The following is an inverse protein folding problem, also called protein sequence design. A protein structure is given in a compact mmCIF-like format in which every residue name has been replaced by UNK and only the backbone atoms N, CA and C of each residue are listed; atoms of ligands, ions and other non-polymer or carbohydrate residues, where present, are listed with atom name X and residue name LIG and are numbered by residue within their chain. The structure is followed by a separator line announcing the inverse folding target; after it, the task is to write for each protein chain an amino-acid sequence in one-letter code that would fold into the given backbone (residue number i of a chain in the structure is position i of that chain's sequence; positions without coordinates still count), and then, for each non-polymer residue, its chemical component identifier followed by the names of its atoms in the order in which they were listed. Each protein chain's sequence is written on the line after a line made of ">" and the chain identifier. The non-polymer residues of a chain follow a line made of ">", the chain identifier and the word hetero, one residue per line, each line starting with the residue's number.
data_IF_140889811133
#
_entry.id   IF_140889811133
#
_cell.length_a   1.000
_cell.length_b   1.000
_cell.length_c   1.000
_cell.angle_alpha   90.00
_cell.angle_beta   90.00
_cell.angle_gamma   90.00
#
_symmetry.space_group_name_H-M   'P 1'
#
loop_
_entity.id
_entity.type
_entity.pdbx_description
1 polymer ?
#
# COMPACT_ATOMS: atom_id res chain seq x y z
N UNK A 1 -12.10 25.24 -13.22
CA UNK A 1 -11.87 23.81 -12.63
C UNK A 1 -11.48 23.00 -13.78
N UNK A 2 -10.20 22.20 -13.88
CA UNK A 2 -9.97 20.78 -14.66
C UNK A 2 -8.96 20.37 -14.12
N UNK A 3 -9.11 18.91 -14.07
CA UNK A 3 -7.96 18.10 -13.77
C UNK A 3 -7.66 17.04 -14.36
N UNK A 4 -6.29 16.84 -15.20
CA UNK A 4 -5.93 15.82 -16.13
C UNK A 4 -5.70 14.86 -15.67
N UNK A 5 -5.67 13.50 -16.11
CA UNK A 5 -5.34 12.14 -15.40
C UNK A 5 -4.42 11.40 -16.41
N UNK A 6 -3.47 11.28 -16.34
CA UNK A 6 -2.31 10.32 -16.84
C UNK A 6 -1.91 9.19 -16.31
N UNK A 7 -1.89 8.09 -16.68
CA UNK A 7 -2.83 8.06 -18.11
C UNK A 7 -4.25 8.44 -18.27
N UNK A 8 -4.74 8.58 -19.17
CA UNK A 8 -6.63 8.70 -18.97
C UNK A 8 -7.32 7.41 -19.54
N UNK A 9 -8.15 7.26 -18.39
CA UNK A 9 -9.07 5.60 -19.13
C UNK A 9 -8.80 4.65 -18.93
N UNK A 10 -7.22 4.50 -18.78
CA UNK A 10 -6.29 2.59 -18.89
C UNK A 10 -5.45 3.15 -17.63
N UNK A 11 -5.60 2.44 -16.37
CA UNK A 11 -4.51 2.02 -15.34
C UNK A 11 -3.61 0.33 -15.76
N UNK A 12 -2.75 0.72 -16.61
CA UNK A 12 -1.88 -0.65 -16.77
C UNK A 12 -1.08 -0.90 -15.41
N UNK A 13 -1.33 -2.25 -15.45
CA UNK A 13 -0.21 -3.23 -14.50
C UNK A 13 0.69 -4.21 -14.87
N UNK A 14 1.58 -4.34 -14.97
CA UNK A 14 2.59 -5.16 -15.46
C UNK A 14 2.72 -6.35 -14.19
N UNK A 15 2.88 -7.72 -15.01
CA UNK A 15 3.43 -8.95 -14.15
C UNK A 15 4.50 -8.99 -13.44
N UNK A 16 5.23 -9.91 -13.14
CA UNK A 16 4.79 -11.04 -12.56
C UNK A 16 3.41 -10.74 -11.62
N UNK A 17 2.01 -11.35 -11.77
CA UNK A 17 1.37 -10.89 -10.64
C UNK A 17 1.32 -11.82 -9.09
N UNK A 18 2.51 -12.59 -8.82
CA UNK A 18 2.98 -13.14 -7.90
C UNK A 18 3.57 -12.11 -6.84
N UNK A 19 3.63 -11.27 -6.97
CA UNK A 19 4.43 -9.65 -6.22
C UNK A 19 3.51 -8.36 -6.35
N UNK A 20 4.13 -7.63 -5.49
CA UNK A 20 3.39 -6.09 -5.87
C UNK A 20 3.60 -5.55 -7.02
N UNK A 21 2.78 -5.62 -7.86
CA UNK A 21 3.08 -4.76 -9.59
C UNK A 21 2.31 -3.31 -8.90
N UNK A 22 3.30 -2.43 -9.56
CA UNK A 22 2.51 -1.10 -8.95
C UNK A 22 2.63 -0.16 -10.24
N UNK A 23 1.78 0.80 -10.44
CA UNK A 23 1.61 1.82 -11.75
C UNK A 23 1.38 3.00 -10.93
N UNK A 24 1.62 4.05 -11.65
CA UNK A 24 1.65 5.18 -11.48
C UNK A 24 0.87 6.08 -12.05
N UNK A 25 -0.14 6.86 -12.01
CA UNK A 25 -1.03 8.02 -12.28
C UNK A 25 -1.14 9.40 -12.04
N UNK A 26 -0.36 9.84 -12.79
CA UNK A 26 -0.34 11.45 -12.66
C UNK A 26 -1.41 12.08 -12.37
N UNK A 27 -1.76 12.93 -11.66
CA UNK A 27 -2.67 13.67 -11.49
C UNK A 27 -2.19 15.35 -11.48
N UNK A 28 -3.02 15.91 -12.62
CA UNK A 28 -2.42 17.52 -12.88
C UNK A 28 -4.05 18.59 -13.39
N UNK A 29 -3.48 19.49 -12.05
CA UNK A 29 -4.39 20.45 -12.52
C UNK A 29 -4.12 21.85 -13.03
N UNK A 30 -4.63 22.14 -14.52
CA UNK A 30 -4.37 22.48 -15.02
C UNK A 30 -5.36 24.07 -15.14
N UNK A 31 -6.43 24.14 -13.85
CA UNK A 31 -7.35 25.29 -13.31
C UNK A 31 -6.44 26.30 -12.56
N UNK A 32 -6.90 27.08 -12.79
CA UNK A 32 -6.77 28.80 -11.28
C UNK A 32 -7.10 28.28 -9.96
N UNK A 33 -7.62 27.24 -9.78
CA UNK A 33 -8.00 26.84 -8.70
C UNK A 33 -7.53 25.52 -7.69
N UNK A 34 -7.67 25.55 -6.77
CA UNK A 34 -7.27 24.71 -5.66
C UNK A 34 -8.03 23.38 -5.42
N UNK A 35 -7.59 21.96 -5.94
CA UNK A 35 -8.67 20.96 -6.06
C UNK A 35 -8.25 20.34 -4.90
N UNK A 36 -9.12 19.85 -4.14
CA UNK A 36 -9.41 18.29 -3.94
C UNK A 36 -9.55 17.35 -4.20
N UNK A 37 -8.69 15.94 -4.26
CA UNK A 37 -9.33 15.30 -4.76
C UNK A 37 -8.85 13.88 -4.02
N UNK A 38 -9.81 12.39 -4.46
CA UNK A 38 -10.30 11.56 -3.62
C UNK A 38 -10.23 10.10 -4.81
N UNK A 39 -9.14 9.16 -3.92
CA UNK A 39 -9.30 8.11 -4.98
C UNK A 39 -10.30 6.90 -4.42
N UNK A 40 -11.06 6.14 -4.84
CA UNK A 40 -11.64 4.96 -4.73
C UNK A 40 -11.31 3.70 -5.75
N UNK A 41 -11.82 2.99 -5.37
CA UNK A 41 -11.64 1.65 -6.19
C UNK A 41 -13.27 0.76 -5.82
N UNK A 42 -13.29 -0.12 -6.63
CA UNK A 42 -14.27 -1.56 -6.62
C UNK A 42 -13.62 -2.48 -5.90
N UNK A 43 -12.35 -2.92 -5.84
CA UNK A 43 -11.59 -3.98 -4.79
C UNK A 43 -10.58 -3.09 -3.80
N UNK A 44 -10.96 -2.52 -3.17
CA UNK A 44 -9.99 -1.54 -1.83
C UNK A 44 -9.30 -2.87 -0.92
N UNK A 45 -9.68 -3.99 -1.45
CA UNK A 45 -8.77 -5.48 -0.35
C UNK A 45 -7.93 -5.62 -1.20
N UNK A 46 -7.89 -5.28 -2.74
CA UNK A 46 -6.69 -5.63 -3.50
C UNK A 46 -5.35 -4.85 -4.05
N UNK A 47 -5.64 -3.48 -3.58
CA UNK A 47 -4.81 -2.44 -3.88
C UNK A 47 -4.45 -1.62 -2.59
N UNK A 48 -3.07 -1.23 -2.74
CA UNK A 48 -2.90 -0.08 -2.12
C UNK A 48 -3.10 1.27 -2.74
N UNK A 49 -3.29 1.80 -2.26
CA UNK A 49 -3.33 3.48 -3.23
C UNK A 49 -2.46 4.88 -1.87
N UNK A 50 -1.45 5.26 -3.03
CA UNK A 50 -0.41 6.30 -1.80
C UNK A 50 -0.15 7.57 -2.54
N UNK A 51 -0.44 9.19 -2.76
CA UNK A 51 -1.00 9.00 -1.70
C UNK A 51 -3.30 8.68 -2.14
N UNK A 52 -3.84 8.42 -1.46
CA UNK A 52 -5.29 7.73 -1.73
C UNK A 52 -6.26 9.11 -1.93
N UNK A 53 -5.79 10.45 -1.17
CA UNK A 53 -6.29 11.60 -1.13
C UNK A 53 -5.32 12.79 -0.98
N UNK A 54 -6.02 14.12 -1.43
CA UNK A 54 -4.96 14.96 -1.02
C UNK A 54 -5.60 16.65 -1.72
N UNK A 55 -4.71 17.77 -1.20
CA UNK A 55 -4.84 18.59 -2.31
C UNK A 55 -4.22 19.03 -3.15
N UNK A 56 -4.21 19.58 -4.70
CA UNK A 56 -3.59 19.94 -5.68
C UNK A 56 -3.79 22.14 -6.02
N UNK A 57 -2.62 22.22 -5.62
CA UNK A 57 -2.83 23.45 -6.08
C UNK A 57 -2.89 24.27 -7.37
N UNK A 58 -3.32 25.44 -8.23
CA UNK A 58 -2.93 25.48 -9.29
C UNK A 58 -1.75 25.44 -10.14
N UNK A 59 -1.96 24.68 -11.16
CA UNK A 59 -0.51 24.57 -12.22
C UNK A 59 -0.14 23.33 -11.43
N UNK A 60 0.05 22.84 -10.54
CA UNK A 60 0.74 21.69 -10.08
C UNK A 60 0.09 20.33 -10.28
N UNK A 61 1.28 18.98 -9.96
CA UNK A 61 1.28 18.12 -10.52
C UNK A 61 1.15 17.25 -9.58
N UNK A 62 0.58 15.81 -9.21
CA UNK A 62 0.91 15.12 -8.35
C UNK A 62 0.77 13.52 -8.80
N UNK A 63 1.90 12.54 -8.21
CA UNK A 63 1.83 11.48 -8.54
C UNK A 63 1.56 10.41 -7.63
N UNK A 64 0.76 9.68 -8.00
CA UNK A 64 -0.48 8.15 -7.02
C UNK A 64 0.45 7.29 -7.82
N UNK A 65 0.96 6.22 -6.87
CA UNK A 65 1.24 5.29 -6.40
C UNK A 65 -0.05 4.02 -6.48
N UNK A 66 -0.38 3.67 -7.36
CA UNK A 66 -1.09 2.07 -7.32
C UNK A 66 -0.67 0.99 -7.48
N UNK A 67 -0.89 -0.01 -6.20
CA UNK A 67 0.03 -1.02 -6.33
C UNK A 67 -0.67 -1.96 -6.01
N UNK A 68 -1.09 -3.27 -6.63
CA UNK A 68 -1.88 -4.68 -7.04
C UNK A 68 -1.12 -5.77 -5.38
N UNK A 69 -2.14 -5.86 -4.87
CA UNK A 69 -0.99 -6.72 -4.22
C UNK A 69 -1.31 -8.17 -4.18
N UNK A 70 -0.46 -8.91 -4.46
CA UNK A 70 -0.27 -10.70 -4.81
C UNK A 70 -1.80 -11.03 -4.15
N UNK A 71 -2.08 -12.40 -4.95
CA UNK A 71 -3.19 -12.85 -4.79
C UNK A 71 -2.95 -14.21 -4.15
N UNK A 72 -3.74 -15.26 -3.25
CA UNK A 72 -3.33 -16.32 -3.05
C UNK A 72 -3.86 -17.57 -3.94
N UNK A 73 -2.70 -18.43 -4.49
CA UNK A 73 -2.76 -19.65 -5.01
C UNK A 73 -4.36 -19.80 -4.74
N UNK A 74 -4.89 -20.60 -6.12
CA UNK A 74 -6.03 -21.03 -6.02
C UNK A 74 -7.83 -20.06 -5.74
N UNK A 75 -7.82 -19.03 -5.30
CA UNK A 75 -8.52 -17.76 -5.50
C UNK A 75 -9.16 -17.55 -7.18
N UNK A 76 -9.90 -16.91 -7.14
CA UNK A 76 -10.81 -16.88 -8.68
C UNK A 76 -10.32 -15.21 -8.65
N UNK A 77 -9.58 -15.22 -10.47
CA UNK A 77 -8.72 -14.28 -10.72
C UNK A 77 -10.14 -13.08 -11.28
N UNK A 78 -9.90 -12.11 -10.16
CA UNK A 78 -11.44 -11.25 -10.78
C UNK A 78 -10.56 -10.08 -11.12
N UNK A 79 -9.56 -9.70 -11.58
CA UNK A 79 -8.60 -8.94 -11.60
C UNK A 79 -9.01 -7.78 -12.72
N UNK A 80 -9.65 -7.92 -14.30
CA UNK A 80 -9.57 -7.47 -14.94
C UNK A 80 -11.40 -6.43 -14.96
N UNK A 81 -12.26 -6.86 -13.99
CA UNK A 81 -13.34 -6.35 -13.60
C UNK A 81 -13.33 -4.77 -12.74
N UNK A 82 -12.21 -4.91 -12.18
CA UNK A 82 -12.00 -3.62 -11.28
C UNK A 82 -11.67 -2.27 -11.75
N UNK A 83 -11.91 -1.77 -11.16
CA UNK A 83 -12.03 -0.12 -11.57
C UNK A 83 -11.74 0.94 -10.38
N UNK A 84 -11.16 2.17 -11.13
CA UNK A 84 -10.33 3.16 -10.29
C UNK A 84 -11.40 4.60 -10.83
N UNK A 85 -11.91 5.37 -9.47
CA UNK A 85 -12.45 6.31 -9.74
C UNK A 85 -11.53 7.50 -9.16
N UNK A 86 -10.79 8.54 -9.53
CA UNK A 86 -10.53 9.78 -9.22
C UNK A 86 -11.64 10.73 -8.82
N UNK A 87 -12.27 11.05 -8.13
CA UNK A 87 -13.15 12.27 -7.39
C UNK A 87 -12.45 13.72 -7.36
N UNK A 88 -12.76 14.71 -7.60
CA UNK A 88 -12.00 16.06 -7.27
C UNK A 88 -13.16 17.26 -7.12
N UNK A 89 -13.10 17.87 -6.23
CA UNK A 89 -13.58 19.02 -6.06
C UNK A 89 -12.59 20.66 -5.73
N UNK A 90 -13.64 21.99 -6.29
CA UNK A 90 -12.61 22.67 -6.00
C UNK A 90 -12.72 23.11 -4.42
N UNK A 91 -11.53 23.50 -3.77
CA UNK A 91 -11.72 23.99 -2.93
C UNK A 91 -11.90 25.36 -2.34
N UNK A 92 -13.08 25.29 -1.39
CA UNK A 92 -13.24 27.02 -1.23
C UNK A 92 -12.23 28.16 -0.37
N UNK A 93 -11.96 29.24 -0.52
CA UNK A 93 -10.76 30.02 0.16
C UNK A 93 -10.84 29.85 1.18
N UNK A 94 -12.33 29.53 1.80
CA UNK A 94 -12.15 29.47 3.57
C UNK A 94 -11.89 28.28 4.39
N UNK A 95 -11.94 27.04 3.35
CA UNK A 95 -11.51 25.51 3.94
C UNK A 95 -9.95 25.57 4.21
N UNK A 96 -9.86 24.63 5.26
CA UNK A 96 -8.28 24.28 6.02
C UNK A 96 -7.51 23.12 5.30
N UNK A 97 -6.30 23.48 5.55
CA UNK A 97 -5.01 22.00 4.77
C UNK A 97 -5.19 20.98 5.13
N UNK A 98 -6.94 20.58 6.19
CA UNK A 98 -6.61 19.07 6.62
C UNK A 98 -7.84 18.52 5.35
N UNK A 99 -6.81 17.20 4.81
CA UNK A 99 -7.92 16.78 4.10
C UNK A 99 -8.63 15.74 4.29
N UNK A 100 -8.34 15.67 5.81
CA UNK A 100 -9.41 14.35 6.19
C UNK A 100 -10.83 14.97 6.43
N UNK A 101 -10.32 16.56 7.11
CA UNK A 101 -11.96 17.00 7.76
C UNK A 101 -12.52 17.98 6.44
N UNK A 102 -11.98 18.17 5.67
CA UNK A 102 -12.24 18.19 3.82
C UNK A 102 -13.45 17.35 3.41
N UNK A 103 -13.27 15.89 3.29
CA UNK A 103 -14.25 14.62 2.66
C UNK A 103 -15.23 14.56 3.73
N UNK A 104 -15.05 14.99 5.58
CA UNK A 104 -15.93 14.77 6.26
C UNK A 104 -16.77 15.86 5.52
N UNK A 105 -17.01 17.27 5.70
CA UNK A 105 -17.74 18.41 5.48
C UNK A 105 -18.91 18.05 4.75
N UNK A 106 -20.01 18.52 4.41
CA UNK A 106 -21.42 18.33 3.34
C UNK A 106 -20.61 19.26 1.83
N UNK A 107 -20.50 17.81 1.02
CA UNK A 107 -19.70 18.29 -0.24
C UNK A 107 -21.04 18.42 -0.93
N UNK A 108 -22.26 18.19 -0.80
CA UNK A 108 -23.51 18.50 -1.68
C UNK A 108 -23.41 19.76 -2.71
N UNK A 109 -23.08 20.74 -2.60
CA UNK A 109 -22.66 22.00 -2.84
C UNK A 109 -22.01 22.16 -3.85
N UNK A 110 -20.96 21.77 -4.05
CA UNK A 110 -19.38 21.79 -4.18
C UNK A 110 -19.33 21.45 -5.78
N UNK A 111 -20.45 20.85 -6.37
CA UNK A 111 -20.39 20.52 -7.81
C UNK A 111 -18.81 19.22 -8.16
N UNK A 112 -18.77 18.38 -7.22
CA UNK A 112 -18.19 17.27 -7.28
C UNK A 112 -18.11 16.76 -8.39
N UNK A 113 -16.59 16.75 -9.09
CA UNK A 113 -16.29 15.46 -10.83
C UNK A 113 -15.38 14.33 -10.23
N UNK A 114 -16.02 13.64 -11.09
CA UNK A 114 -15.71 12.11 -10.88
C UNK A 114 -15.22 11.72 -12.65
N UNK A 115 -13.45 10.89 -12.70
CA UNK A 115 -13.03 9.97 -14.04
C UNK A 115 -13.06 8.85 -13.24
N UNK A 116 -13.50 7.74 -14.17
CA UNK A 116 -12.89 6.37 -13.86
C UNK A 116 -11.92 5.74 -14.96
N UNK A 117 -11.39 4.35 -14.01
CA UNK A 117 -10.13 3.89 -14.51
C UNK A 117 -10.39 2.91 -15.04
N UNK A 118 -10.22 2.02 -16.11
CA UNK A 118 -10.29 0.85 -15.58
C UNK A 118 -8.37 0.06 -15.25
N UNK A 119 -8.61 -1.08 -14.77
CA UNK A 119 -7.87 -1.72 -14.20
C UNK A 119 -7.57 -2.55 -15.61
N UNK A 120 -5.56 -2.51 -16.52
CA UNK A 120 -5.88 -3.34 -17.40
C UNK A 120 -4.35 -4.28 -16.89
N UNK A 121 -4.17 -5.36 -17.25
CA UNK A 121 -3.33 -6.45 -16.47
C UNK A 121 -2.33 -6.78 -18.00
N UNK A 122 -1.51 -6.58 -18.17
CA UNK A 122 -0.27 -7.23 -18.81
C UNK A 122 0.44 -8.70 -18.23
N UNK A 123 0.92 -9.26 -18.56
CA UNK A 123 1.52 -10.27 -18.60
C UNK A 123 3.16 -9.81 -19.16
N UNK A 124 4.04 -9.77 -18.26
CA UNK A 124 5.27 -9.57 -18.95
C UNK A 124 5.50 -10.20 -19.92
N UNK A 125 5.63 -10.13 -21.39
CA UNK A 125 6.32 -11.54 -22.57
C UNK A 125 7.52 -11.63 -22.30
N UNK A 126 7.09 -13.49 -22.31
CA UNK A 126 8.35 -14.16 -21.94
C UNK A 126 9.39 -13.15 -22.90
N UNK A 127 10.87 -13.04 -22.10
CA UNK A 127 11.79 -12.40 -22.57
C UNK A 127 12.12 -12.91 -23.78
N UNK A 128 11.94 -12.58 -25.42
CA UNK A 128 11.56 -13.51 -26.33
C UNK A 128 13.01 -14.93 -26.00
N UNK A 129 12.08 -15.62 -26.29
CA UNK A 129 13.58 -16.57 -25.91
C UNK A 129 13.77 -17.45 -27.57
N UNK A 130 14.41 -16.54 -28.11
CA UNK A 130 15.25 -16.61 -29.17
C UNK A 130 15.42 -17.95 -29.59
N UNK A 131 14.63 -19.11 -30.12
CA UNK A 131 14.53 -20.80 -30.48
C UNK A 131 16.44 -21.07 -30.14
N UNK A 132 16.90 -21.59 -29.37
CA UNK A 132 17.66 -21.99 -29.01
C UNK A 132 18.03 -23.68 -29.91
N UNK A 133 18.09 -23.14 -30.82
CA UNK A 133 17.68 -24.29 -32.30
C UNK A 133 19.17 -24.70 -32.15
N UNK A 134 19.45 -25.82 -31.51
CA UNK A 134 20.19 -26.72 -31.19
C UNK A 134 20.57 -27.46 -32.23
N UNK A 135 20.56 -27.71 -32.87
CA UNK A 135 20.95 -28.37 -33.99
C UNK A 135 22.42 -29.12 -33.83
N UNK A 136 21.64 -30.63 -33.52
CA UNK A 136 23.30 -31.51 -33.12
C UNK A 136 23.86 -31.85 -34.45
N UNK A 137 24.80 -31.16 -34.28
CA UNK A 137 26.27 -31.26 -34.55
C UNK A 137 26.38 -32.92 -34.94
N UNK A 138 26.05 -33.41 -36.40
CA UNK A 138 26.82 -34.37 -36.93
C UNK A 138 27.25 -33.88 -38.00
N UNK A 139 29.02 -34.88 -37.93
CA UNK A 139 29.59 -34.88 -38.91
C UNK A 139 29.51 -34.96 -40.54
N UNK A 140 30.12 -33.74 -41.05
CA UNK A 140 30.21 -33.64 -42.41
C UNK A 140 30.44 -32.42 -43.24
N UNK A 141 31.78 -32.25 -42.97
CA UNK A 141 32.70 -31.55 -43.98
C UNK A 141 32.01 -30.28 -44.94
N UNK A 142 33.46 -29.75 -45.63
CA UNK A 142 33.19 -29.09 -47.18
C UNK A 142 32.61 -27.92 -46.88
N UNK A 143 33.54 -26.54 -46.76
CA UNK A 143 33.53 -25.38 -47.82
C UNK A 143 33.04 -24.36 -47.54
N UNK A 144 33.85 -23.07 -47.02
CA UNK A 144 33.82 -22.31 -47.99
C UNK A 144 32.90 -20.79 -47.72
N UNK A 145 33.48 -19.31 -47.71
CA UNK A 145 32.39 -17.81 -47.84
C UNK A 145 31.66 -17.48 -47.10
N UNK A 146 32.81 -16.57 -46.26
CA UNK A 146 32.65 -15.12 -45.59
C UNK A 146 31.52 -14.02 -45.78
N UNK A 147 31.19 -13.87 -44.49
CA UNK A 147 30.89 -12.20 -44.07
C UNK A 147 30.55 -12.13 -42.77
N UNK A 148 32.13 -11.17 -42.56
CA UNK A 148 32.63 -9.98 -42.26
C UNK A 148 31.53 -9.17 -41.28
N UNK A 149 32.69 -8.73 -40.38
CA UNK A 149 32.29 -7.69 -39.38
C UNK A 149 31.16 -7.33 -38.22
N UNK A 150 31.29 -7.42 -37.17
CA UNK A 150 30.22 -7.22 -36.46
C UNK A 150 30.45 -6.84 -34.52
N UNK A 151 30.56 -8.28 -34.29
CA UNK A 151 30.09 -8.71 -32.96
C UNK A 151 31.27 -8.58 -31.87
N UNK A 152 32.30 -8.72 -31.62
CA UNK A 152 32.81 -8.75 -30.95
C UNK A 152 33.12 -7.85 -29.52
N UNK A 153 32.53 -6.79 -30.24
CA UNK A 153 32.65 -5.27 -29.22
C UNK A 153 31.54 -5.09 -28.36
N UNK A 154 30.35 -5.38 -28.91
CA UNK A 154 29.69 -5.57 -28.45
C UNK A 154 29.47 -6.78 -26.87
N UNK A 155 30.10 -7.89 -27.18
CA UNK A 155 29.82 -8.97 -26.74
C UNK A 155 30.79 -8.48 -25.19
N UNK A 156 31.81 -7.80 -25.57
CA UNK A 156 32.72 -7.27 -24.29
C UNK A 156 32.19 -6.34 -23.27
N UNK A 157 31.87 -5.13 -24.03
CA UNK A 157 31.01 -4.23 -22.99
C UNK A 157 29.89 -4.87 -22.82
N UNK A 158 28.68 -5.91 -22.85
CA UNK A 158 28.29 -6.65 -21.78
C UNK A 158 28.44 -7.41 -21.34
N UNK A 159 29.84 -7.85 -21.54
CA UNK A 159 30.71 -9.01 -20.06
C UNK A 159 30.97 -7.93 -19.01
N UNK A 160 31.53 -6.59 -19.34
CA UNK A 160 31.92 -6.03 -18.37
C UNK A 160 30.97 -5.39 -17.79
N UNK A 161 29.91 -4.64 -17.90
CA UNK A 161 28.69 -4.58 -17.62
C UNK A 161 28.06 -5.85 -16.34
N UNK A 162 28.15 -7.03 -16.84
CA UNK A 162 27.44 -8.21 -16.54
C UNK A 162 28.42 -7.85 -15.14
N UNK A 163 29.68 -8.26 -15.27
CA UNK A 163 30.85 -8.24 -13.89
C UNK A 163 30.36 -7.41 -13.05
N UNK A 164 30.49 -5.81 -13.43
CA UNK A 164 30.29 -4.61 -12.61
C UNK A 164 28.81 -4.84 -12.30
N UNK A 165 27.53 -5.30 -12.75
CA UNK A 165 26.55 -5.23 -11.52
C UNK A 165 26.47 -6.68 -10.85
N UNK A 166 27.23 -7.47 -11.55
CA UNK A 166 27.86 -8.80 -10.13
C UNK A 166 28.61 -8.00 -8.71
N UNK A 167 29.50 -7.38 -8.89
CA UNK A 167 30.24 -6.87 -8.08
C UNK A 167 29.02 -5.55 -7.06
N UNK A 168 28.26 -4.78 -7.94
CA UNK A 168 27.17 -3.59 -7.24
C UNK A 168 26.57 -4.76 -6.03
N UNK A 169 25.56 -5.36 -7.00
CA UNK A 169 24.57 -6.60 -6.09
C UNK A 169 25.32 -7.29 -4.74
N UNK A 170 26.71 -7.53 -4.97
CA UNK A 170 27.20 -8.25 -3.73
C UNK A 170 27.68 -6.92 -2.70
N UNK A 171 28.52 -6.02 -3.53
CA UNK A 171 28.24 -5.05 -2.00
C UNK A 171 26.89 -4.52 -1.46
N UNK A 172 26.03 -4.44 -2.67
CA UNK A 172 24.75 -4.12 -1.72
C UNK A 172 24.13 -5.03 -0.65
N UNK A 173 24.41 -6.37 -1.22
CA UNK A 173 23.67 -7.41 -0.08
C UNK A 173 24.45 -7.22 1.42
N UNK A 174 25.90 -7.04 1.01
CA UNK A 174 26.58 -6.58 2.53
C UNK A 174 26.43 -5.47 3.04
N UNK A 175 25.91 -4.02 2.86
CA UNK A 175 25.26 -3.41 2.95
C UNK A 175 24.09 -3.59 3.70
N UNK A 176 22.82 -4.20 2.99
CA UNK A 176 22.45 -4.55 3.47
C UNK A 176 22.36 -5.49 5.18
N UNK A 177 23.25 -6.66 5.03
CA UNK A 177 23.42 -7.14 5.97
C UNK A 177 23.78 -6.18 7.20
N UNK A 178 24.88 -5.29 7.08
CA UNK A 178 25.32 -4.66 7.88
C UNK A 178 24.43 -3.30 8.13
N UNK A 179 23.17 -3.10 7.66
CA UNK A 179 21.91 -2.35 8.07
C UNK A 179 21.53 -3.27 9.08
N UNK A 180 21.03 -4.29 8.56
CA UNK A 180 20.36 -5.04 9.31
C UNK A 180 21.19 -5.71 11.17
N UNK A 181 22.60 -5.81 10.59
CA UNK A 181 23.32 -5.79 12.30
C UNK A 181 23.13 -4.45 13.32
N UNK A 182 23.45 -3.51 12.65
CA UNK A 182 23.17 -2.00 13.03
C UNK A 182 21.80 -1.93 13.94
N UNK A 183 21.34 -2.02 12.75
CA UNK A 183 19.28 -2.10 13.84
C UNK A 183 19.27 -3.10 15.23
N UNK A 184 19.64 -4.44 14.78
CA UNK A 184 19.54 -5.66 15.81
C UNK A 184 20.24 -5.08 17.35
N UNK A 185 21.69 -4.49 17.09
CA UNK A 185 22.61 -4.03 18.44
C UNK A 185 21.96 -2.64 19.08
N UNK A 186 21.04 -1.99 17.65
CA UNK A 186 20.08 -0.57 18.45
C UNK A 186 19.27 -1.05 19.14
N UNK A 187 18.35 -1.95 19.38
CA UNK A 187 17.51 -2.78 19.61
C UNK A 187 17.84 -3.45 20.54
N UNK A 188 18.82 -3.84 20.47
CA UNK A 188 19.23 -5.05 21.87
C UNK A 188 19.90 -4.03 22.70
N UNK A 189 20.59 -3.06 22.77
CA UNK A 189 20.67 -1.76 23.28
C UNK A 189 19.52 -1.48 24.26
N UNK A 190 18.93 -0.94 23.43
CA UNK A 190 17.35 -0.53 24.22
C UNK A 190 16.48 -1.05 24.90
N UNK A 191 17.26 -2.47 24.87
CA UNK A 191 16.23 -3.34 25.29
C UNK A 191 17.01 -3.73 26.69
N UNK A 192 18.32 -3.56 26.63
CA UNK A 192 19.29 -3.86 27.85
C UNK A 192 18.69 -2.22 28.93
N UNK A 193 18.99 -1.03 28.03
CA UNK A 193 18.33 0.65 28.73
C UNK A 193 17.25 0.07 29.54
N UNK A 194 16.37 -0.85 29.16
CA UNK A 194 14.96 -0.80 29.80
C UNK A 194 15.23 -1.83 31.20
N UNK A 195 16.03 -2.78 31.24
CA UNK A 195 16.04 -3.61 31.83
C UNK A 195 16.96 -3.32 33.23
N UNK A 196 18.08 -2.19 32.67
CA UNK A 196 19.43 -1.92 33.72
C UNK A 196 18.63 -0.88 34.91
N UNK A 197 17.26 -0.36 34.82
CA UNK A 197 17.16 0.67 36.17
C UNK A 197 16.37 0.24 36.56
N UNK A 198 16.39 -0.67 37.27
CA UNK A 198 15.82 -1.53 38.36
C UNK A 198 16.52 -2.51 39.33
N UNK A 199 17.88 -1.93 39.71
CA UNK A 199 18.78 -2.51 40.36
C UNK A 199 19.88 -1.45 40.83
N UNK A 200 19.99 -1.49 42.27
CA UNK A 200 20.77 -0.04 43.08
C UNK A 200 20.13 0.99 43.03
N UNK A 201 20.16 1.54 44.22
CA UNK A 201 20.03 1.04 45.91
C UNK A 201 19.25 1.36 46.61
N UNK A 202 18.71 1.10 47.97
CA UNK A 202 18.58 1.53 49.30
C UNK A 202 18.31 0.31 50.56
N UNK A 203 18.70 0.21 51.64
CA UNK A 203 18.46 -0.78 52.72
C UNK A 203 17.72 0.08 54.00
N UNK A 204 16.77 -0.71 54.65
CA UNK A 204 16.03 -0.84 56.01
C UNK A 204 15.45 0.41 56.31
N UNK A 205 14.25 -0.01 56.96
CA UNK A 205 13.44 0.09 57.86
C UNK A 205 13.89 1.43 58.76
N UNK A 206 12.31 1.87 58.76
CA UNK A 206 10.91 1.88 59.88
C UNK A 206 9.96 2.24 59.37
N UNK A 207 9.04 1.68 59.27
CA UNK A 207 8.03 1.57 60.33
C UNK A 207 6.62 2.39 60.53
N UNK A 208 5.40 2.81 59.80
CA UNK A 208 4.51 2.63 60.41
C UNK A 208 3.24 2.23 59.24
N UNK A 209 2.15 1.74 59.88
CA UNK A 209 0.70 1.11 59.09
C UNK A 209 -0.13 1.76 60.31
N UNK A 210 -1.92 1.60 59.70
CA UNK A 210 -2.12 1.03 58.24
C UNK A 210 -2.57 2.38 57.97
N UNK A 211 -4.20 2.63 57.00
CA UNK A 211 -4.78 1.63 56.06
C UNK A 211 -5.66 2.79 55.01
N UNK A 212 -5.72 2.22 53.71
CA UNK A 212 -6.78 2.17 52.84
C UNK A 212 -6.43 1.48 51.45
N UNK A 213 -7.62 0.36 51.50
CA UNK A 213 -7.55 -0.78 50.75
C UNK A 213 -8.41 -0.65 49.34
N UNK A 214 -8.08 -0.22 48.11
CA UNK A 214 -8.81 0.02 46.69
C UNK A 214 -8.05 -1.07 45.67
N UNK A 215 -9.07 -2.04 45.44
CA UNK A 215 -8.63 -3.27 44.63
C UNK A 215 -9.41 -2.17 43.48
N UNK A 216 -7.94 -2.11 42.05
CA UNK A 216 -7.95 -1.75 40.79
C UNK A 216 -8.56 -2.77 40.22
N UNK A 217 -9.80 -2.76 39.82
CA UNK A 217 -10.33 -3.51 38.43
C UNK A 217 -9.98 -3.12 37.33
N UNK A 218 -9.81 -3.93 36.53
CA UNK A 218 -9.43 -3.72 34.98
C UNK A 218 -10.08 -3.26 33.87
N UNK A 219 -9.08 -1.52 33.99
CA UNK A 219 -9.47 -1.09 33.51
C UNK A 219 -9.00 -0.82 31.69
N UNK A 220 -9.79 -1.01 30.78
CA UNK A 220 -9.62 -1.00 28.98
C UNK A 220 -9.84 0.51 28.86
N UNK A 221 -9.42 1.17 28.17
CA UNK A 221 -8.99 2.52 27.90
C UNK A 221 -10.38 3.68 28.78
N UNK A 222 -9.73 3.24 30.11
CA UNK A 222 -10.28 4.60 31.04
C UNK A 222 -11.39 4.59 31.62
N UNK A 223 -12.29 4.02 31.03
CA UNK A 223 -13.79 4.20 31.55
C UNK A 223 -14.50 2.75 32.46
N UNK A 224 -15.39 2.94 33.16
CA UNK A 224 -15.18 1.70 34.45
C UNK A 224 -16.22 0.60 33.85
N UNK A 225 -16.16 -0.83 33.96
CA UNK A 225 -16.75 -1.67 32.94
C UNK A 225 -18.17 -2.12 32.64
N UNK A 226 -18.51 -1.36 34.06
CA UNK A 226 -20.11 -1.42 34.48
C UNK A 226 -21.05 -0.52 33.01
N UNK A 227 -20.62 0.89 32.88
CA UNK A 227 -21.11 1.76 31.65
C UNK A 227 -21.02 0.99 30.64
N UNK A 228 -20.11 0.00 29.86
CA UNK A 228 -20.09 -0.30 28.88
C UNK A 228 -21.28 -1.58 28.70
N UNK A 229 -21.45 -2.24 30.17
CA UNK A 229 -22.58 -3.69 29.94
C UNK A 229 -24.15 -2.83 29.68
N UNK A 230 -24.01 -1.81 30.06
CA UNK A 230 -25.46 -0.93 29.83
C UNK A 230 -25.33 -0.87 28.36
N UNK A 231 -24.77 -0.51 27.64
CA UNK A 231 -23.98 0.49 26.45
C UNK A 231 -24.48 -0.94 25.33
N UNK A 232 -24.05 -1.94 25.62
CA UNK A 232 -23.73 -3.46 25.02
C UNK A 232 -25.22 -3.89 24.87
N UNK A 233 -25.71 -3.73 26.40
CA UNK A 233 -27.33 -4.52 26.36
C UNK A 233 -28.27 -3.27 25.91
N UNK A 234 -27.87 -2.33 25.39
CA UNK A 234 -29.22 -1.55 24.72
C UNK A 234 -28.85 -2.12 23.30
N UNK A 235 -27.56 -2.12 23.02
CA UNK A 235 -27.64 -2.52 21.65
C UNK A 235 -27.90 -4.19 21.06
N UNK A 236 -27.43 -4.38 22.08
CA UNK A 236 -28.20 -6.32 21.79
C UNK A 236 -30.25 -6.26 21.99
N UNK A 237 -30.61 -5.67 22.92
CA UNK A 237 -31.85 -5.40 23.19
C UNK A 237 -32.06 -4.59 21.94
N UNK A 238 -31.88 -3.63 21.22
CA UNK A 238 -32.39 -3.16 19.70
C UNK A 238 -32.84 -3.78 18.59
N UNK A 239 -31.36 -5.16 18.37
CA UNK A 239 -30.89 -5.57 17.06
C UNK A 239 -31.97 -7.26 17.63
N UNK A 240 -32.51 -7.45 18.54
CA UNK A 240 -33.21 -8.40 19.46
C UNK A 240 -34.61 -8.23 18.89
N UNK A 241 -34.86 -6.75 19.28
CA UNK A 241 -35.98 -6.06 19.20
C UNK A 241 -36.63 -5.90 17.78
N UNK A 242 -35.73 -5.41 17.57
CA UNK A 242 -36.19 -5.37 15.72
C UNK A 242 -35.72 -6.69 15.25
N UNK A 243 -35.43 -7.45 15.35
CA UNK A 243 -35.37 -9.19 14.97
C UNK A 243 -37.28 -9.36 15.12
N UNK A 244 -36.92 -9.44 16.62
CA UNK A 244 -38.95 -10.01 16.54
C UNK A 244 -39.98 -9.20 16.07
N UNK A 245 -39.73 -7.97 16.16
CA UNK A 245 -40.58 -7.08 15.55
C UNK A 245 -40.84 -7.56 13.93
N UNK A 246 -39.91 -7.55 13.42
CA UNK A 246 -39.76 -8.20 11.73
C UNK A 246 -40.43 -9.67 11.63
N UNK A 247 -40.07 -10.38 12.84
CA UNK A 247 -40.65 -11.80 12.63
C UNK A 247 -41.93 -11.88 13.07
N UNK A 248 -42.26 -10.98 13.86
CA UNK A 248 -43.81 -11.01 14.18
C UNK A 248 -44.93 -10.46 13.06
N UNK A 249 -43.83 -9.20 12.59
CA UNK A 249 -44.82 -8.52 11.18
C UNK A 249 -44.75 -9.63 9.69
N UNK A 250 -43.72 -10.60 9.75
CA UNK A 250 -43.81 -11.41 8.57
C UNK A 250 -44.36 -12.82 8.75
N UNK A 251 -45.36 -13.18 9.54
CA UNK A 251 -46.17 -14.01 10.30
C UNK A 251 -47.18 -13.86 10.08
N UNK A 252 -47.93 -12.58 10.33
CA UNK A 252 -48.61 -12.11 10.05
C UNK A 252 -49.86 -11.78 9.10
N UNK A 253 -49.42 -11.77 7.84
CA UNK A 253 -49.58 -11.75 6.47
C UNK A 253 -49.57 -12.69 5.97
#
# INVERSE_FOLDING_TARGET
>A
MTLELIPNGDLVFKGPFNTVSTTTLKLSNSGNERLAYKIKTTAPKRYCVKPNSGFLDPHVSASVQVMLQPQPAGQQDDRNKHKFMVQWVAVPESNTDDVESFWKQDLTKLNAHDSKLKCVFADEAPAAVVPNDSYGHKDSDLTTARVDTGDDSNKSRLKQEFDRLKEENDRLKLDIQHMKRKDQIKQQELRQRNTGNDRIDNPVVDRFKPSQQQQKGLVLFGVPLTEQLVLVAFVLALIFGFSLGYFLFSCGN
#
